data_IF_731115257493
#
_entry.id   IF_731115257493
#
_cell.length_a   1.000
_cell.length_b   1.000
_cell.length_c   1.000
_cell.angle_alpha   90.00
_cell.angle_beta   90.00
_cell.angle_gamma   90.00
#
_symmetry.space_group_name_H-M   'P 1'
#
loop_
_entity.id
_entity.type
_entity.pdbx_description
1 polymer ?
#
# COMPACT_ATOMS: atom_id res chain seq x y z
N UNK A 1 0.99 -1.86 1.61
CA UNK A 1 0.15 -1.44 2.82
C UNK A 1 -0.89 -0.94 2.18
N UNK A 2 -1.90 -1.85 2.44
CA UNK A 2 -3.12 -1.42 1.97
C UNK A 2 -4.22 -2.28 2.28
N UNK A 3 -5.03 -1.60 3.84
CA UNK A 3 -7.10 -1.60 3.41
C UNK A 3 -7.17 -0.85 3.82
N UNK A 4 -8.13 -0.31 2.84
CA UNK A 4 -9.66 0.32 3.61
C UNK A 4 -10.75 -0.57 3.48
N UNK A 5 -11.28 -1.31 4.69
CA UNK A 5 -12.21 -1.81 5.22
C UNK A 5 -13.41 -0.67 5.19
N UNK A 6 -14.98 -0.82 4.58
CA UNK A 6 -15.54 0.56 4.43
C UNK A 6 -16.55 0.59 6.13
N UNK A 7 -17.03 1.26 5.69
CA UNK A 7 -18.29 2.15 6.50
C UNK A 7 -17.92 2.48 8.18
N UNK A 8 -17.29 3.80 8.53
CA UNK A 8 -17.81 4.79 9.88
C UNK A 8 -17.50 5.82 8.89
N UNK A 9 -19.02 6.32 9.21
CA UNK A 9 -19.61 7.42 8.65
C UNK A 9 -19.03 8.39 9.02
N UNK A 10 -18.78 9.31 8.26
CA UNK A 10 -19.48 10.75 8.84
C UNK A 10 -18.46 11.84 7.80
N UNK A 11 -19.07 13.17 6.82
CA UNK A 11 -18.56 13.99 6.78
C UNK A 11 -17.68 13.89 5.27
N UNK A 12 -18.69 14.15 4.36
CA UNK A 12 -18.09 14.89 2.84
C UNK A 12 -17.37 16.37 3.09
N UNK A 13 -16.09 16.31 2.21
CA UNK A 13 -15.79 17.39 1.95
C UNK A 13 -14.70 17.26 0.55
N UNK A 14 -15.19 17.65 -0.41
CA UNK A 14 -14.45 17.97 -1.75
C UNK A 14 -12.81 18.63 -1.29
N UNK A 15 -11.80 18.60 -2.09
CA UNK A 15 -11.08 20.03 -2.18
C UNK A 15 -10.47 19.49 -3.47
N UNK A 16 -10.55 20.03 -4.88
CA UNK A 16 -10.18 19.24 -5.91
C UNK A 16 -9.16 20.61 -5.96
N UNK A 17 -7.36 20.62 -6.47
CA UNK A 17 -6.40 20.96 -6.56
C UNK A 17 -5.79 20.50 -7.83
N UNK A 18 -5.40 20.88 -9.26
CA UNK A 18 -4.75 21.39 -9.92
C UNK A 18 -3.70 21.56 -10.24
N UNK A 19 -2.88 20.40 -10.74
CA UNK A 19 -1.80 21.07 -11.78
C UNK A 19 -0.61 20.35 -12.53
N UNK A 20 -0.64 20.61 -13.83
CA UNK A 20 -0.53 20.48 -15.16
C UNK A 20 1.35 19.90 -15.15
N UNK A 21 1.02 19.01 -16.10
CA UNK A 21 2.10 18.53 -17.09
C UNK A 21 3.26 18.38 -16.90
N UNK A 22 3.92 16.83 -16.70
CA UNK A 22 5.09 17.02 -17.31
C UNK A 22 5.22 14.77 -17.62
N UNK A 23 5.41 15.09 -18.81
CA UNK A 23 5.77 13.79 -19.60
C UNK A 23 5.75 12.20 -19.01
N UNK A 24 5.59 11.34 -19.92
CA UNK A 24 5.70 10.00 -19.37
C UNK A 24 6.59 8.70 -19.55
N UNK A 25 7.01 8.55 -18.39
CA UNK A 25 7.56 7.26 -18.71
C UNK A 25 6.61 5.93 -18.30
N UNK A 26 6.73 5.29 -19.37
CA UNK A 26 5.82 4.18 -19.72
C UNK A 26 6.82 3.12 -18.65
N UNK A 27 6.96 3.19 -17.84
CA UNK A 27 6.83 1.30 -17.87
C UNK A 27 5.55 0.77 -17.39
N UNK A 28 5.28 0.06 -18.01
CA UNK A 28 3.86 -0.84 -18.66
C UNK A 28 4.19 -1.58 -17.09
N UNK A 29 3.13 -1.63 -16.39
CA UNK A 29 2.46 -2.72 -15.43
C UNK A 29 1.87 -3.17 -16.56
N UNK A 30 1.62 -4.17 -17.30
CA UNK A 30 1.08 -5.02 -17.65
C UNK A 30 -0.23 -5.16 -16.95
N UNK A 31 -1.16 -4.92 -17.06
CA UNK A 31 -2.34 -5.28 -16.00
C UNK A 31 -2.90 -5.99 -16.42
N UNK A 32 -2.24 -7.51 -15.85
CA UNK A 32 -2.75 -8.54 -15.59
C UNK A 32 -3.57 -8.57 -14.30
N UNK A 33 -4.90 -8.80 -14.37
CA UNK A 33 -5.65 -9.31 -13.59
C UNK A 33 -6.03 -10.51 -13.11
N UNK A 34 -4.72 -10.84 -12.45
CA UNK A 34 -4.34 -12.06 -11.84
C UNK A 34 -4.67 -11.82 -10.34
N UNK A 35 -5.39 -12.58 -10.18
CA UNK A 35 -6.20 -13.30 -8.45
C UNK A 35 -5.22 -13.71 -7.94
N UNK A 36 -4.62 -12.75 -6.76
CA UNK A 36 -3.67 -13.60 -6.04
C UNK A 36 -4.20 -13.73 -4.72
N UNK A 37 -3.60 -15.32 -4.52
CA UNK A 37 -4.13 -15.27 -3.44
C UNK A 37 -3.02 -15.09 -2.30
N UNK A 38 -3.60 -14.46 -0.80
CA UNK A 38 -2.64 -14.22 -0.11
C UNK A 38 -2.61 -15.06 1.19
N UNK A 39 -1.80 -15.37 2.02
CA UNK A 39 -1.65 -15.68 3.09
C UNK A 39 -1.71 -15.13 4.25
N UNK A 40 -1.60 -15.83 5.19
CA UNK A 40 -1.35 -15.23 6.63
C UNK A 40 0.20 -15.29 6.79
N UNK A 41 0.97 -14.11 7.20
CA UNK A 41 2.99 -14.03 7.85
C UNK A 41 2.54 -15.02 9.15
N UNK A 42 3.19 -15.98 8.38
CA UNK A 42 2.99 -17.35 9.73
C UNK A 42 4.23 -16.91 11.22
N UNK A 43 4.89 -16.04 11.07
CA UNK A 43 5.89 -15.63 12.31
C UNK A 43 5.84 -14.45 12.43
N UNK A 44 4.07 -13.81 12.45
CA UNK A 44 4.02 -12.43 13.00
C UNK A 44 4.34 -13.10 14.37
N UNK A 45 5.53 -11.87 15.46
CA UNK A 45 5.46 -11.78 16.43
C UNK A 45 4.62 -10.70 17.57
N UNK A 46 3.84 -9.91 16.86
CA UNK A 46 3.13 -8.54 17.66
C UNK A 46 2.21 -8.10 16.29
N UNK A 47 1.38 -6.74 17.45
CA UNK A 47 0.66 -6.58 16.60
C UNK A 47 -1.07 -6.92 16.66
N UNK A 48 -2.07 -5.95 16.31
CA UNK A 48 -3.38 -6.26 16.46
C UNK A 48 -3.76 -6.61 14.97
N UNK A 49 -3.42 -5.95 13.86
CA UNK A 49 -3.42 -5.94 12.78
C UNK A 49 -2.56 -7.55 11.59
N UNK A 50 -3.34 -7.75 11.42
CA UNK A 50 -2.73 -9.46 10.34
C UNK A 50 -2.07 -9.14 9.45
N UNK A 51 -1.22 -9.33 9.31
CA UNK A 51 0.32 -9.45 7.96
C UNK A 51 -0.46 -10.32 7.01
N UNK A 52 -0.17 -10.66 5.58
CA UNK A 52 -0.52 -11.19 4.71
C UNK A 52 0.44 -11.22 3.78
N UNK A 53 0.79 -12.33 3.81
CA UNK A 53 1.85 -12.41 2.06
C UNK A 53 1.84 -12.67 0.94
N UNK A 54 2.15 -11.14 -0.14
CA UNK A 54 1.74 -11.40 -1.36
C UNK A 54 2.50 -12.61 -2.26
N UNK A 55 4.15 -12.40 -1.65
CA UNK A 55 5.03 -13.60 -2.18
C UNK A 55 6.42 -13.72 -1.09
N UNK A 56 6.85 -14.36 -1.09
CA UNK A 56 8.18 -14.73 -0.67
C UNK A 56 9.49 -13.55 0.01
N UNK A 57 8.78 -12.37 -0.79
CA UNK A 57 9.69 -11.35 -0.34
C UNK A 57 8.89 -9.66 0.16
N UNK A 58 7.53 -10.32 -0.23
CA UNK A 58 6.47 -8.93 -0.03
C UNK A 58 5.68 -9.39 0.98
N UNK A 59 5.06 -8.61 1.61
CA UNK A 59 4.01 -8.82 2.64
C UNK A 59 3.30 -7.27 2.36
N UNK A 60 2.20 -8.07 2.72
CA UNK A 60 0.35 -6.51 2.57
C UNK A 60 0.38 -6.50 4.53
N UNK A 61 0.06 -5.25 4.49
CA UNK A 61 -0.44 -4.17 5.85
C UNK A 61 -1.65 -3.72 5.53
N UNK A 62 -2.84 -3.50 6.67
CA UNK A 62 -3.56 -2.56 6.32
C UNK A 62 -2.78 -0.89 6.03
N UNK A 63 -3.96 -0.25 5.37
CA UNK A 63 -3.12 1.19 5.07
C UNK A 63 -3.21 2.22 6.09
N UNK A 64 -2.22 2.64 6.26
CA UNK A 64 -2.37 3.75 7.33
C UNK A 64 -1.80 5.58 6.82
N UNK A 65 -2.62 6.42 6.65
CA UNK A 65 -2.06 7.19 5.58
C UNK A 65 -0.69 7.84 6.28
N UNK A 66 -0.32 7.66 7.68
CA UNK A 66 0.88 8.40 8.48
C UNK A 66 2.14 7.22 7.51
N UNK A 67 2.26 6.59 7.93
CA UNK A 67 3.26 5.80 7.37
C UNK A 67 3.29 5.84 5.26
N UNK A 68 2.26 6.07 5.03
CA UNK A 68 2.04 6.31 3.74
C UNK A 68 3.29 7.40 3.35
N UNK A 69 2.56 8.50 3.68
CA UNK A 69 3.57 9.94 3.91
C UNK A 69 4.83 9.21 3.79
N UNK A 70 4.94 8.91 5.23
CA UNK A 70 6.71 8.59 5.65
C UNK A 70 7.26 7.52 4.21
N UNK A 71 6.53 6.89 3.75
CA UNK A 71 6.96 5.98 2.63
C UNK A 71 7.63 7.09 1.70
N UNK A 72 6.57 7.73 1.06
CA UNK A 72 6.47 8.52 0.03
C UNK A 72 7.59 9.99 -0.04
N UNK A 73 8.10 9.88 1.41
CA UNK A 73 8.92 10.96 1.52
C UNK A 73 10.26 11.21 2.94
N UNK A 74 10.33 9.89 2.62
CA UNK A 74 11.12 9.02 3.46
C UNK A 74 12.47 9.85 3.22
N UNK A 75 13.46 10.22 4.07
CA UNK A 75 14.64 10.80 4.03
C UNK A 75 16.06 9.74 3.40
N UNK A 76 16.74 10.22 2.34
CA UNK A 76 17.40 9.47 1.47
C UNK A 76 18.68 8.94 2.44
N UNK A 77 18.80 9.10 3.62
CA UNK A 77 19.79 8.92 4.52
C UNK A 77 19.44 7.39 5.32
N UNK A 78 17.94 7.08 5.50
CA UNK A 78 17.64 6.16 6.20
C UNK A 78 16.82 5.10 5.03
N UNK A 79 16.84 5.69 4.07
CA UNK A 79 16.53 4.57 2.89
C UNK A 79 16.80 3.23 3.53
N UNK A 80 17.63 3.05 3.03
CA UNK A 80 18.81 1.88 3.06
C UNK A 80 18.36 0.86 4.26
N UNK A 81 17.62 1.50 5.42
CA UNK A 81 16.92 0.62 6.92
C UNK A 81 15.85 0.26 6.56
N UNK A 82 15.17 1.18 6.24
CA UNK A 82 13.61 0.21 5.94
C UNK A 82 13.35 -0.53 5.07
N UNK A 83 12.21 -1.11 5.17
CA UNK A 83 11.77 -1.99 3.63
C UNK A 83 11.09 -1.24 2.87
N UNK A 84 11.46 -1.53 1.77
CA UNK A 84 10.55 -0.89 0.27
C UNK A 84 9.62 -0.70 0.06
N UNK A 85 9.01 0.13 -0.03
CA UNK A 85 7.70 0.40 -0.10
C UNK A 85 7.25 -0.20 -1.90
N UNK A 86 6.48 -1.24 -2.32
CA UNK A 86 6.09 -1.41 -3.53
C UNK A 86 4.69 -1.02 -4.16
N UNK A 87 4.25 -0.34 -3.03
CA UNK A 87 2.81 0.04 -3.82
C UNK A 87 1.64 0.25 -2.73
N UNK A 88 0.69 0.00 -3.46
CA UNK A 88 -0.96 -0.19 -3.00
C UNK A 88 -1.55 -1.09 -3.95
N UNK A 89 -1.99 -2.17 -3.34
CA UNK A 89 -3.17 -2.91 -4.00
C UNK A 89 -4.38 -3.12 -3.29
N UNK A 90 -5.48 -3.50 -4.39
CA UNK A 90 -6.70 -3.35 -3.57
C UNK A 90 -7.11 -5.23 -3.45
N UNK A 91 -7.07 -5.91 -2.22
CA UNK A 91 -8.08 -6.93 -1.96
C UNK A 91 -9.08 -7.23 -1.85
N UNK A 92 -9.63 -8.36 -2.60
CA UNK A 92 -11.45 -8.92 -2.04
C UNK A 92 -11.11 -10.23 -0.80
N UNK A 93 -11.27 -9.43 0.50
CA UNK A 93 -11.50 -10.72 0.90
C UNK A 93 -12.87 -11.73 1.17
N UNK A 94 -12.58 -13.07 0.49
CA UNK A 94 -13.59 -13.83 0.19
C UNK A 94 -13.83 -14.36 1.72
#
# INVERSE_FOLDING_TARGET
MVYLTGLWGMGETESQCHSTSASPVSSSFQDHDEEVALHPLKNQVGGHTRLLLLNQSTICKPLNCRELDFYQNIPQDIQMFVPKFKGKITCISL
#
